data_IF_938947089290
#
_entry.id   IF_938947089290
#
_cell.length_a   1.000
_cell.length_b   1.000
_cell.length_c   1.000
_cell.angle_alpha   90.00
_cell.angle_beta   90.00
_cell.angle_gamma   90.00
#
_symmetry.space_group_name_H-M   'P 1'
#
loop_
_entity.id
_entity.type
_entity.pdbx_description
1 polymer ?
#
# COMPACT_ATOMS: atom_id res chain seq x y z
N UNK A 1 58.22 -15.75 16.62
CA UNK A 1 57.00 -15.35 16.99
C UNK A 1 56.03 -14.37 16.81
N UNK A 2 56.73 -13.94 15.06
CA UNK A 2 55.20 -13.00 15.12
C UNK A 2 55.09 -12.83 13.13
N UNK A 3 55.04 -14.15 12.64
CA UNK A 3 54.81 -14.40 11.66
C UNK A 3 53.53 -15.39 11.32
N UNK A 4 52.91 -15.17 12.63
CA UNK A 4 51.70 -15.61 12.77
C UNK A 4 50.49 -15.00 12.79
N UNK A 5 50.91 -13.68 13.70
CA UNK A 5 49.86 -12.94 13.58
C UNK A 5 49.49 -12.03 12.14
N UNK A 6 50.51 -11.51 11.74
CA UNK A 6 49.75 -11.03 10.63
C UNK A 6 48.99 -11.64 9.06
N UNK A 7 48.81 -13.12 9.68
CA UNK A 7 48.30 -13.87 8.30
C UNK A 7 46.93 -13.78 9.06
N UNK A 8 46.63 -13.75 10.25
CA UNK A 8 44.77 -13.69 10.58
C UNK A 8 44.67 -12.45 10.06
N UNK A 9 44.87 -10.91 10.36
CA UNK A 9 44.69 -9.97 9.98
C UNK A 9 44.08 -9.71 8.58
N UNK A 10 44.95 -10.25 7.99
CA UNK A 10 44.87 -9.83 5.84
C UNK A 10 43.45 -10.86 5.66
N UNK A 11 43.44 -12.14 6.60
CA UNK A 11 42.08 -13.31 6.34
C UNK A 11 40.96 -12.29 6.55
N UNK A 12 41.11 -11.40 7.52
CA UNK A 12 39.65 -11.10 8.56
C UNK A 12 39.18 -9.72 6.75
N UNK A 13 39.92 -8.96 6.92
CA UNK A 13 40.00 -7.78 5.61
C UNK A 13 39.32 -8.20 4.74
N UNK A 14 39.84 -9.25 3.99
CA UNK A 14 38.78 -10.24 2.58
C UNK A 14 37.35 -10.19 3.22
N UNK A 15 36.90 -10.77 4.24
CA UNK A 15 35.82 -11.04 4.28
C UNK A 15 34.82 -9.89 4.34
N UNK A 16 35.38 -8.80 4.51
CA UNK A 16 34.72 -7.59 4.67
C UNK A 16 34.43 -6.69 3.34
N UNK A 17 34.82 -7.39 2.29
CA UNK A 17 34.79 -6.49 0.79
C UNK A 17 33.56 -7.69 -0.05
N UNK A 18 33.34 -8.91 0.74
CA UNK A 18 32.28 -9.21 -0.33
C UNK A 18 30.80 -9.07 -0.07
N UNK A 19 30.40 -7.79 1.43
CA UNK A 19 28.89 -7.65 1.37
C UNK A 19 28.39 -6.90 0.96
N UNK A 20 29.12 -6.43 0.03
CA UNK A 20 28.96 -4.79 -0.32
C UNK A 20 28.57 -4.75 -2.02
N UNK A 21 27.55 -6.05 -2.42
CA UNK A 21 27.12 -5.86 -3.98
C UNK A 21 26.16 -6.52 -4.27
N UNK A 22 24.82 -5.80 -2.81
CA UNK A 22 23.58 -6.34 -3.29
C UNK A 22 23.23 -5.20 -4.14
N UNK A 23 23.40 -5.46 -5.95
CA UNK A 23 22.54 -5.03 -6.94
C UNK A 23 21.42 -5.35 -6.37
N UNK A 24 20.83 -3.70 -5.53
CA UNK A 24 19.79 -3.61 -6.07
C UNK A 24 18.84 -3.19 -7.17
N UNK A 25 18.25 -4.20 -8.34
CA UNK A 25 18.01 -4.40 -8.85
C UNK A 25 16.93 -2.50 -9.39
N UNK A 26 16.76 -1.77 -9.98
CA UNK A 26 16.03 -0.71 -9.90
C UNK A 26 14.41 -1.52 -9.95
N UNK A 27 13.72 -1.07 -8.86
CA UNK A 27 12.01 -1.18 -8.97
C UNK A 27 11.74 -0.78 -10.37
N UNK A 28 11.25 -1.89 -10.93
CA UNK A 28 10.63 -2.19 -12.28
C UNK A 28 9.33 0.30 -11.97
N UNK A 29 10.06 1.14 -12.48
CA UNK A 29 9.47 2.25 -12.30
C UNK A 29 7.98 1.89 -12.09
N UNK A 30 7.00 2.26 -11.65
CA UNK A 30 5.78 2.72 -11.67
C UNK A 30 5.40 3.22 -12.40
N UNK A 31 5.06 2.86 -13.64
CA UNK A 31 4.31 3.96 -14.59
C UNK A 31 2.98 3.53 -14.83
N UNK A 32 2.50 4.90 -14.60
CA UNK A 32 0.97 4.94 -15.20
C UNK A 32 0.27 4.56 -16.52
N UNK A 33 -0.68 3.69 -15.91
CA UNK A 33 -1.41 3.02 -17.81
C UNK A 33 -2.25 3.82 -17.79
N UNK A 34 -2.31 3.17 -19.29
CA UNK A 34 -3.50 3.98 -19.83
C UNK A 34 -4.62 4.56 -19.34
N UNK A 35 -5.06 5.54 -19.10
CA UNK A 35 -6.51 6.29 -18.42
C UNK A 35 -7.00 7.13 -18.96
N UNK A 36 -8.43 6.58 -19.09
CA UNK A 36 -9.03 7.12 -20.33
C UNK A 36 -9.65 8.53 -19.96
N UNK A 37 -9.54 9.40 -18.69
CA UNK A 37 -9.70 10.76 -18.73
C UNK A 37 -8.29 11.15 -18.24
N UNK A 38 -8.79 12.83 -18.58
CA UNK A 38 -7.95 13.91 -18.47
C UNK A 38 -6.95 13.88 -16.60
N UNK A 39 -5.85 13.81 -16.68
CA UNK A 39 -5.50 13.77 -15.42
C UNK A 39 -4.85 14.92 -15.24
N UNK A 40 -5.38 15.78 -13.56
CA UNK A 40 -5.01 16.80 -13.17
C UNK A 40 -3.49 16.54 -12.12
N UNK A 41 -3.95 15.73 -11.45
CA UNK A 41 -2.65 14.95 -10.58
C UNK A 41 -1.91 13.76 -10.70
N UNK A 42 -0.93 13.41 -9.87
CA UNK A 42 -0.48 12.25 -10.31
C UNK A 42 0.35 12.60 -9.02
N UNK A 43 0.74 11.68 -7.77
CA UNK A 43 1.26 11.24 -6.81
C UNK A 43 1.94 9.89 -6.37
N UNK A 44 3.49 9.90 -6.59
CA UNK A 44 3.38 8.13 -5.74
C UNK A 44 3.42 8.52 -4.14
N UNK A 45 2.78 7.31 -3.80
CA UNK A 45 2.26 7.47 -2.37
C UNK A 45 2.48 5.41 -1.82
N UNK A 46 2.63 5.39 -0.58
CA UNK A 46 2.52 4.29 0.26
C UNK A 46 1.37 4.99 1.02
N UNK A 47 0.16 3.40 1.23
CA UNK A 47 -0.40 3.17 1.84
C UNK A 47 -0.47 2.09 2.21
N UNK A 48 -1.31 2.05 3.89
CA UNK A 48 -1.50 0.78 4.35
C UNK A 48 -2.90 0.89 4.82
N UNK A 49 -3.09 -0.46 4.33
CA UNK A 49 -4.80 -1.14 4.21
C UNK A 49 -4.91 -1.85 5.26
N UNK A 50 -6.15 -1.78 6.07
CA UNK A 50 -6.96 -3.01 7.43
C UNK A 50 -7.03 -3.95 6.52
N UNK A 51 -7.10 -4.85 7.26
CA UNK A 51 -7.77 -6.42 7.39
C UNK A 51 -8.61 -6.72 7.38
N UNK A 52 -9.83 -5.45 7.23
CA UNK A 52 -10.94 -5.80 7.02
C UNK A 52 -11.59 -4.33 6.65
N UNK A 53 -12.52 -4.15 5.78
CA UNK A 53 -12.88 -3.19 4.57
C UNK A 53 -14.16 -2.54 5.49
N UNK A 54 -14.42 -1.18 5.24
CA UNK A 54 -15.82 -1.06 6.04
C UNK A 54 -17.21 -0.88 5.05
N UNK A 55 -18.18 -1.37 5.88
CA UNK A 55 -19.87 -0.78 4.72
C UNK A 55 -20.28 -0.19 5.92
N UNK A 56 -20.54 1.15 4.83
CA UNK A 56 -20.84 2.13 5.21
C UNK A 56 -22.40 1.91 5.65
N UNK A 57 -22.92 2.22 6.57
CA UNK A 57 -24.36 2.05 7.66
C UNK A 57 -25.43 3.06 7.20
N UNK A 58 -25.03 3.80 5.61
CA UNK A 58 -26.48 4.63 5.53
C UNK A 58 -26.95 4.22 4.10
N UNK A 59 -26.19 3.03 3.78
CA UNK A 59 -26.45 2.86 2.56
C UNK A 59 -27.21 1.71 2.63
N UNK A 60 -28.66 1.80 2.92
CA UNK A 60 -30.06 0.27 3.20
C UNK A 60 -29.87 -0.31 1.80
N UNK A 61 -28.70 -1.05 1.81
CA UNK A 61 -28.72 -2.05 0.51
C UNK A 61 -29.02 -3.48 0.95
N UNK A 62 -29.75 -4.13 0.82
CA UNK A 62 -29.58 -5.34 1.16
C UNK A 62 -28.79 -6.44 0.79
N UNK A 63 -28.74 -7.20 1.89
CA UNK A 63 -27.22 -8.22 1.92
C UNK A 63 -26.84 -8.93 0.83
N UNK A 64 -28.18 -9.10 -0.52
CA UNK A 64 -27.73 -9.78 -1.13
C UNK A 64 -27.63 -9.17 -2.49
N UNK A 65 -27.45 -7.44 -2.47
CA UNK A 65 -27.40 -6.28 -3.37
C UNK A 65 -26.06 -5.68 -3.54
N UNK A 66 -25.37 -5.87 -1.82
CA UNK A 66 -23.79 -5.81 -1.83
C UNK A 66 -22.80 -6.32 -2.25
N UNK A 67 -22.22 -5.95 -3.76
CA UNK A 67 -21.39 -6.32 -4.76
C UNK A 67 -20.27 -5.64 -3.80
N UNK A 68 -19.07 -6.86 -4.23
CA UNK A 68 -17.55 -6.27 -3.25
C UNK A 68 -16.94 -4.80 -3.51
N UNK A 69 -17.20 -4.14 -4.84
CA UNK A 69 -17.28 -2.86 -4.86
C UNK A 69 -17.63 -1.55 -4.22
N UNK A 70 -18.79 -2.15 -2.74
CA UNK A 70 -19.01 -1.46 -1.39
C UNK A 70 -18.82 -1.24 -0.54
N UNK A 71 -17.80 -1.94 -0.68
CA UNK A 71 -16.90 -1.50 0.56
C UNK A 71 -15.58 -0.99 0.80
N UNK A 72 -15.71 -0.08 1.71
CA UNK A 72 -14.88 0.78 1.69
C UNK A 72 -13.43 0.04 2.25
N UNK A 73 -12.42 0.31 1.62
CA UNK A 73 -11.09 0.25 2.46
C UNK A 73 -10.97 1.14 3.77
N UNK A 74 -10.07 0.57 4.81
CA UNK A 74 -9.74 1.02 5.67
C UNK A 74 -8.36 1.54 5.38
N UNK A 75 -7.81 2.53 5.51
CA UNK A 75 -6.42 3.35 4.54
C UNK A 75 -5.88 4.46 6.19
N UNK A 76 -4.63 4.09 5.98
CA UNK A 76 -3.93 5.01 6.34
C UNK A 76 -2.53 6.01 5.61
N UNK A 77 -2.44 6.38 5.61
CA UNK A 77 -1.04 7.13 4.86
C UNK A 77 0.39 6.76 5.65
N UNK A 78 0.21 6.94 6.88
CA UNK A 78 1.63 6.80 8.11
C UNK A 78 1.14 5.94 8.96
N UNK A 79 2.37 4.91 9.33
CA UNK A 79 2.00 3.81 10.68
C UNK A 79 1.44 4.28 11.60
N UNK A 80 1.47 5.80 12.65
CA UNK A 80 0.91 5.76 13.93
C UNK A 80 -0.08 6.51 13.26
N UNK A 81 -1.10 7.00 12.26
CA UNK A 81 -2.17 7.38 11.88
C UNK A 81 -3.87 6.37 12.33
N UNK A 82 -4.72 6.92 12.49
CA UNK A 82 -5.85 6.40 12.92
C UNK A 82 -6.45 5.74 11.28
N UNK A 83 -6.78 4.51 11.73
CA UNK A 83 -7.37 4.27 9.88
C UNK A 83 -8.77 4.55 9.99
N UNK A 84 -9.32 5.42 9.10
CA UNK A 84 -10.08 6.11 8.36
C UNK A 84 -10.55 5.30 6.79
N UNK A 85 -11.81 5.34 6.39
CA UNK A 85 -12.22 4.91 5.15
C UNK A 85 -12.29 5.61 4.26
N UNK A 86 -11.53 5.65 3.28
CA UNK A 86 -11.92 6.17 1.74
C UNK A 86 -12.65 5.52 0.58
N UNK A 87 -13.23 5.90 0.21
CA UNK A 87 -14.17 5.13 -1.18
C UNK A 87 -13.08 5.16 -2.39
N UNK A 88 -12.28 5.51 -2.42
CA UNK A 88 -11.20 4.93 -4.19
C UNK A 88 -10.80 3.97 -4.21
N UNK A 89 -11.59 3.49 -5.39
CA UNK A 89 -10.77 2.18 -6.29
C UNK A 89 -9.09 2.38 -5.96
N UNK A 90 -8.85 0.78 -5.96
CA UNK A 90 -7.66 0.88 -5.71
C UNK A 90 -7.45 -0.52 -7.16
N UNK A 91 -6.74 0.25 -7.92
CA UNK A 91 -6.90 -0.91 -9.26
C UNK A 91 -5.57 -1.45 -9.61
N UNK A 92 -5.46 -2.81 -9.92
CA UNK A 92 -3.62 -3.66 -9.71
C UNK A 92 -4.13 -4.46 -8.62
N UNK A 93 -4.56 -4.27 -7.84
CA UNK A 93 -4.53 -4.57 -6.20
C UNK A 93 -5.32 -5.78 -5.97
N UNK A 94 -5.59 -7.02 -5.68
CA UNK A 94 -5.99 -8.02 -5.26
C UNK A 94 -6.36 -8.09 -3.36
N UNK A 95 -7.28 -7.65 -2.90
CA UNK A 95 -7.67 -8.05 -1.30
C UNK A 95 -7.85 -8.84 -1.06
N UNK A 96 -7.84 -9.55 0.24
CA UNK A 96 -7.56 -10.63 1.17
C UNK A 96 -8.42 -9.96 2.54
N UNK A 97 -9.12 -10.43 3.13
CA UNK A 97 -9.44 -10.48 4.19
C UNK A 97 -9.15 -11.06 5.41
N UNK A 98 -8.93 -10.46 6.55
CA UNK A 98 -7.55 -10.90 7.31
C UNK A 98 -6.32 -10.78 7.21
N UNK A 99 -6.22 -10.12 6.15
CA UNK A 99 -4.38 -9.28 6.14
C UNK A 99 -4.23 -7.66 6.32
N UNK A 100 -3.33 -7.82 6.74
CA UNK A 100 -2.96 -6.01 6.56
C UNK A 100 -1.85 -6.35 5.28
N UNK A 101 -1.74 -4.77 4.49
CA UNK A 101 -0.81 -4.43 3.59
C UNK A 101 -0.49 -3.10 3.68
N UNK A 102 0.66 -2.88 3.18
CA UNK A 102 1.50 -2.02 2.91
C UNK A 102 1.75 -2.00 1.23
N UNK A 103 1.27 -0.84 0.57
CA UNK A 103 0.88 -0.87 -0.88
C UNK A 103 1.43 0.56 -1.13
N UNK A 104 3.07 0.32 -2.37
CA UNK A 104 3.22 1.38 -2.96
C UNK A 104 2.40 1.37 -4.79
N UNK A 105 2.30 3.22 -4.83
CA UNK A 105 1.57 3.28 -6.05
C UNK A 105 1.52 4.48 -6.45
N UNK A 106 0.94 4.72 -7.52
CA UNK A 106 0.42 6.42 -7.51
C UNK A 106 -1.37 6.40 -7.28
N UNK A 107 -1.22 7.52 -6.77
CA UNK A 107 -2.32 8.41 -6.41
C UNK A 107 -2.65 9.50 -7.86
N UNK A 108 -3.72 8.93 -8.21
CA UNK A 108 -4.32 9.74 -9.43
C UNK A 108 -5.60 10.59 -9.32
N UNK A 109 -5.71 11.97 -9.60
CA UNK A 109 -6.55 12.66 -9.38
C UNK A 109 -7.21 13.03 -10.69
N UNK A 110 -8.44 12.87 -11.31
CA UNK A 110 -8.43 13.08 -12.73
C UNK A 110 -10.34 13.38 -12.95
N UNK A 111 -10.38 14.44 -13.60
CA UNK A 111 -11.46 14.77 -14.36
C UNK A 111 -12.59 14.44 -14.82
N UNK A 112 -13.90 14.08 -14.63
CA UNK A 112 -14.85 13.92 -15.50
C UNK A 112 -15.60 15.12 -15.78
N UNK A 113 -16.87 15.32 -16.51
CA UNK A 113 -17.52 16.28 -17.18
C UNK A 113 -16.92 17.29 -16.90
N UNK A 114 -15.47 17.84 -16.83
CA UNK A 114 -14.95 19.09 -17.04
C UNK A 114 -14.64 19.62 -16.12
N UNK A 115 -15.02 19.42 -14.64
CA UNK A 115 -15.16 20.04 -13.41
C UNK A 115 -14.89 19.13 -12.18
N UNK A 116 -15.30 17.39 -12.23
CA UNK A 116 -15.50 17.14 -11.34
C UNK A 116 -14.09 15.99 -11.12
N UNK A 117 -13.31 16.65 -10.02
CA UNK A 117 -12.10 15.73 -9.64
C UNK A 117 -12.67 14.61 -8.63
N UNK A 118 -12.15 13.33 -9.06
CA UNK A 118 -12.39 12.13 -8.76
C UNK A 118 -10.27 11.31 -8.33
N UNK A 119 -10.49 10.50 -7.56
CA UNK A 119 -9.37 9.87 -6.98
C UNK A 119 -9.74 8.42 -7.05
N UNK A 120 -8.30 8.22 -7.44
CA UNK A 120 -8.14 6.91 -8.01
C UNK A 120 -6.77 6.55 -7.32
N UNK A 121 -6.36 4.99 -7.12
CA UNK A 121 -5.18 4.34 -6.45
C UNK A 121 -4.75 3.19 -7.74
N UNK A 122 -3.29 3.52 -8.48
CA UNK A 122 -3.08 2.27 -9.05
C UNK A 122 -1.96 1.53 -8.09
N UNK A 123 -2.45 0.49 -7.75
CA UNK A 123 -1.16 -0.20 -7.08
C UNK A 123 -0.24 -0.84 -7.88
N UNK A 124 1.33 -0.63 -7.55
CA UNK A 124 2.48 -1.16 -7.93
C UNK A 124 3.49 -2.00 -7.46
N UNK A 125 3.16 -2.34 -5.92
CA UNK A 125 4.12 -2.85 -5.92
C UNK A 125 3.31 -3.04 -4.21
N UNK A 126 3.04 -4.68 -3.78
CA UNK A 126 3.26 -5.14 -2.19
C UNK A 126 4.33 -4.98 -1.41
N UNK A 127 4.43 -3.91 -0.84
CA UNK A 127 5.24 -3.69 0.34
C UNK A 127 5.16 -4.80 1.50
N UNK A 128 4.73 -5.19 2.00
CA UNK A 128 4.05 -6.26 2.80
C UNK A 128 2.52 -6.76 2.46
N UNK A 129 2.35 -7.98 3.25
CA UNK A 129 0.80 -8.62 3.46
C UNK A 129 1.22 -9.26 4.56
N UNK A 130 0.77 -8.97 5.53
CA UNK A 130 0.63 -9.94 6.68
C UNK A 130 -0.77 -10.58 7.07
N UNK A 131 -1.01 -11.68 7.54
CA UNK A 131 -1.97 -12.59 8.05
C UNK A 131 -2.38 -11.74 9.58
N UNK A 132 -2.56 -10.88 9.64
CA UNK A 132 -3.02 -10.23 11.43
C UNK A 132 -4.34 -8.97 11.22
N UNK A 133 -5.06 -9.01 12.32
CA UNK A 133 -6.32 -8.52 12.53
C UNK A 133 -5.92 -6.91 12.63
N UNK A 134 -6.21 -6.06 12.05
CA UNK A 134 -6.19 -4.80 12.48
C UNK A 134 -6.79 -4.13 13.47
N UNK A 135 -5.61 -3.19 14.53
CA UNK A 135 -5.93 -2.88 15.62
C UNK A 135 -6.69 -1.68 15.25
N UNK A 136 -7.66 -0.91 15.91
CA UNK A 136 -7.99 0.41 16.78
C UNK A 136 -8.47 0.65 15.49
N UNK A 137 -9.86 -0.35 14.72
CA UNK A 137 -10.91 -0.14 13.37
C UNK A 137 -11.54 0.62 14.10
N UNK A 138 -11.83 1.85 13.75
CA UNK A 138 -13.45 2.62 13.87
C UNK A 138 -14.13 1.78 14.58
N UNK A 139 -15.19 1.92 15.18
CA UNK A 139 -16.50 1.44 15.72
C UNK A 139 -17.60 1.82 15.38
N UNK A 140 -18.22 1.36 14.43
CA UNK A 140 -19.37 1.76 13.35
C UNK A 140 -20.69 1.63 14.05
N UNK A 141 -20.71 1.66 15.37
CA UNK A 141 -22.16 1.29 16.24
C UNK A 141 -22.33 2.43 17.04
N UNK A 142 -21.82 3.51 16.54
CA UNK A 142 -22.02 5.15 17.21
C UNK A 142 -22.47 6.24 16.49
N UNK A 143 -23.62 5.44 15.65
CA UNK A 143 -24.46 6.77 14.76
C UNK A 143 -25.73 6.22 14.96
N UNK A 144 -26.15 6.68 16.59
CA UNK A 144 -27.85 6.58 16.60
C UNK A 144 -28.24 7.50 16.22
#
# INVERSE_FOLDING_TARGET
>A
MMKKFTLLIVSCLVCLVLASCQKTEPDPECKLKDFPYEIDKVEKMTLYIASEKYHHPDLDWSEEELYESEYYYLLKFQPDQNWDWYGWPITDFQYEKGYEYIIEGLCIDYIVDGDMVFRTFQCCKILSKQKKQSEGLPSFNAVR
#
